data_IF_310401611682
#
_entry.id   IF_310401611682
#
_cell.length_a   1.000
_cell.length_b   1.000
_cell.length_c   1.000
_cell.angle_alpha   90.00
_cell.angle_beta   90.00
_cell.angle_gamma   90.00
#
_symmetry.space_group_name_H-M   'P 1'
#
loop_
_entity.id
_entity.type
_entity.pdbx_description
1 polymer ?
#
# COMPACT_ATOMS: atom_id res chain seq x y z
N UNK A 1 -0.21 24.42 1.69
CA UNK A 1 -0.03 23.13 1.10
C UNK A 1 -1.65 23.23 0.52
N UNK A 2 -1.75 22.89 -0.72
CA UNK A 2 -3.38 22.66 -0.99
C UNK A 2 -3.54 21.20 -0.34
N UNK A 3 -4.76 20.68 -0.33
CA UNK A 3 -5.30 19.34 0.66
C UNK A 3 -5.19 18.41 -0.49
N UNK A 4 -5.15 18.50 -1.91
CA UNK A 4 -5.50 17.69 -2.46
C UNK A 4 -3.59 17.09 -3.28
N UNK A 5 -2.99 17.95 -3.05
CA UNK A 5 -1.35 17.90 -3.22
C UNK A 5 -0.97 16.60 -2.45
N UNK A 6 -1.58 17.12 -0.82
CA UNK A 6 -0.69 16.10 0.18
C UNK A 6 -1.57 14.38 0.22
N UNK A 7 -2.74 14.49 -0.03
CA UNK A 7 -3.07 13.23 -0.57
C UNK A 7 -2.72 12.77 -1.72
N UNK A 8 -2.73 13.45 -2.96
CA UNK A 8 -1.92 12.56 -3.69
C UNK A 8 -0.09 12.06 -3.62
N UNK A 9 0.51 12.67 -2.88
CA UNK A 9 2.12 12.86 -2.06
C UNK A 9 1.53 11.85 -1.23
N UNK A 10 0.64 11.63 -0.63
CA UNK A 10 0.36 10.32 0.31
C UNK A 10 0.07 8.86 -0.26
N UNK A 11 -0.57 9.25 -1.71
CA UNK A 11 -0.77 7.71 -2.14
C UNK A 11 0.31 7.13 -2.81
N UNK A 12 1.23 8.30 -3.36
CA UNK A 12 2.12 7.85 -4.49
C UNK A 12 3.35 6.74 -3.01
N UNK A 13 3.41 7.33 -1.57
CA UNK A 13 4.00 7.03 -1.10
C UNK A 13 3.88 5.37 -0.57
N UNK A 14 2.29 5.62 -0.31
CA UNK A 14 1.62 4.08 -0.25
C UNK A 14 1.97 2.92 -1.02
N UNK A 15 1.84 3.31 -2.26
CA UNK A 15 2.01 2.50 -3.66
C UNK A 15 3.66 2.36 -3.88
N UNK A 16 4.18 3.07 -3.20
CA UNK A 16 5.82 2.70 -3.45
C UNK A 16 6.81 1.78 -1.96
N UNK A 17 5.60 2.26 -1.18
CA UNK A 17 5.90 1.28 0.26
C UNK A 17 5.29 -0.42 0.03
N UNK A 18 4.05 -0.22 -0.27
CA UNK A 18 3.52 -1.56 -0.80
C UNK A 18 4.00 -2.66 -1.78
N UNK A 19 4.81 -1.68 -2.77
CA UNK A 19 5.72 -2.17 -3.76
C UNK A 19 7.04 -2.86 -3.47
N UNK A 20 7.69 -1.95 -2.34
CA UNK A 20 9.18 -2.25 -1.74
C UNK A 20 8.59 -3.81 -1.09
N UNK A 21 7.38 -3.69 -0.06
CA UNK A 21 7.15 -4.60 0.99
C UNK A 21 7.11 -5.89 0.04
N UNK A 22 6.43 -5.99 -0.89
CA UNK A 22 6.17 -7.01 -2.20
C UNK A 22 7.49 -7.91 -2.26
N UNK A 23 8.28 -6.47 -3.32
CA UNK A 23 9.93 -7.36 -3.41
C UNK A 23 10.56 -7.70 -2.34
N UNK A 24 10.34 -7.61 -1.44
CA UNK A 24 11.48 -7.49 0.12
C UNK A 24 10.64 -9.41 0.20
N UNK A 25 9.27 -9.16 -0.08
CA UNK A 25 8.58 -10.55 0.84
C UNK A 25 8.73 -11.82 -0.41
N UNK A 26 8.95 -11.45 -1.33
CA UNK A 26 9.41 -11.82 -2.80
C UNK A 26 10.66 -12.68 -2.50
N UNK A 27 11.48 -11.85 -2.41
CA UNK A 27 12.70 -12.17 -2.07
C UNK A 27 13.01 -13.62 -1.24
N UNK A 28 12.09 -13.50 0.09
CA UNK A 28 12.37 -14.14 1.16
C UNK A 28 11.73 -15.41 1.05
N UNK A 29 10.87 -16.06 -0.27
CA UNK A 29 10.44 -16.87 -0.12
C UNK A 29 8.49 -16.16 0.48
N UNK A 30 8.08 -15.08 1.52
CA UNK A 30 7.20 -15.07 1.86
C UNK A 30 5.74 -14.56 0.61
N UNK A 31 4.97 -15.12 1.12
CA UNK A 31 3.76 -14.72 -0.15
C UNK A 31 2.49 -14.13 1.23
N UNK A 32 2.01 -12.82 0.64
CA UNK A 32 0.35 -12.35 1.31
C UNK A 32 -0.21 -11.90 0.43
N UNK A 33 -1.49 -13.13 0.55
CA UNK A 33 -2.49 -12.82 -0.56
C UNK A 33 -3.03 -11.38 -0.89
N UNK A 34 -2.76 -10.69 0.66
CA UNK A 34 -3.49 -9.30 0.51
C UNK A 34 -2.73 -8.36 0.20
N UNK A 35 -1.19 -8.10 -0.41
CA UNK A 35 -0.65 -7.81 -1.14
C UNK A 35 -0.95 -7.45 -2.86
N UNK A 36 -1.51 -8.01 -3.24
CA UNK A 36 -1.89 -8.20 -4.37
C UNK A 36 -3.18 -7.33 -4.48
N UNK A 37 -4.47 -7.17 -3.78
CA UNK A 37 -5.57 -6.28 -3.66
C UNK A 37 -5.05 -5.25 -3.28
N UNK A 38 -4.29 -5.08 -2.13
CA UNK A 38 -3.90 -3.51 -1.89
C UNK A 38 -3.26 -2.74 -3.26
N UNK A 39 -2.19 -3.84 -3.38
CA UNK A 39 -1.82 -2.74 -4.82
C UNK A 39 -2.38 -2.70 -5.74
N UNK A 40 -3.96 -3.49 -6.71
CA UNK A 40 -4.72 -3.11 -7.39
C UNK A 40 -5.76 -2.21 -6.83
N UNK A 41 -5.96 -1.84 -5.91
CA UNK A 41 -7.12 -1.15 -5.17
C UNK A 41 -5.95 -0.10 -5.20
N UNK A 42 -4.98 0.52 -4.84
CA UNK A 42 -3.92 2.05 -4.50
C UNK A 42 -3.98 2.15 -6.11
N UNK A 43 -4.37 1.65 -7.36
CA UNK A 43 -3.83 2.15 -8.46
C UNK A 43 -5.22 2.18 -9.23
N UNK A 44 -6.40 1.98 -8.63
CA UNK A 44 -7.96 2.12 -9.06
C UNK A 44 -8.38 3.59 -9.22
N UNK A 45 -9.04 3.27 -10.18
CA UNK A 45 -9.84 5.04 -10.90
C UNK A 45 -11.24 5.08 -9.65
N UNK A 46 -11.92 4.39 -9.41
CA UNK A 46 -12.57 5.18 -8.23
C UNK A 46 -12.37 5.27 -6.54
N UNK A 47 -12.33 6.56 -6.08
CA UNK A 47 -11.56 6.91 -5.04
C UNK A 47 -12.45 5.98 -3.78
N UNK A 48 -13.76 5.65 -3.49
CA UNK A 48 -13.86 4.52 -2.62
C UNK A 48 -13.30 3.67 -2.57
N UNK A 49 -12.41 2.94 -4.17
CA UNK A 49 -11.37 1.82 -3.38
C UNK A 49 -10.43 2.17 -3.33
N UNK A 50 -9.92 3.43 -3.65
CA UNK A 50 -8.34 3.49 -3.21
C UNK A 50 -8.52 4.29 -2.11
N UNK A 51 -9.25 4.66 -1.47
CA UNK A 51 -9.50 5.07 0.28
C UNK A 51 -9.62 3.59 1.08
N UNK A 52 -10.31 2.99 0.77
CA UNK A 52 -10.24 1.31 1.28
C UNK A 52 -9.24 0.65 1.38
N UNK A 53 -8.55 0.92 0.01
CA UNK A 53 -7.20 0.37 -0.37
C UNK A 53 -5.89 1.14 0.84
N UNK A 54 -6.27 2.70 1.00
CA UNK A 54 -4.90 3.07 1.27
C UNK A 54 -5.31 2.96 3.12
N UNK A 55 -6.33 2.65 3.67
CA UNK A 55 -6.15 1.91 5.22
C UNK A 55 -5.87 0.60 4.88
N UNK A 56 -6.54 -0.08 4.39
CA UNK A 56 -5.05 -1.69 4.29
C UNK A 56 -4.10 -1.56 4.25
N UNK A 57 -3.14 -0.28 3.18
CA UNK A 57 -2.73 -0.37 2.92
C UNK A 57 -1.26 0.11 4.47
N UNK A 58 -1.91 1.18 5.06
CA UNK A 58 -1.75 1.62 6.43
C UNK A 58 -1.57 0.34 7.23
N UNK A 59 -2.68 -0.11 7.42
CA UNK A 59 -2.70 -1.29 8.38
C UNK A 59 -1.76 -2.24 8.61
N UNK A 60 -1.64 -2.84 6.87
CA UNK A 60 -0.18 -3.49 6.60
C UNK A 60 0.54 -3.26 7.06
N UNK A 61 1.44 -1.84 6.98
CA UNK A 61 2.82 -1.16 7.36
C UNK A 61 2.83 -1.14 8.75
N UNK A 62 2.05 -0.97 9.66
CA UNK A 62 1.77 -0.62 10.57
C UNK A 62 2.40 -2.16 11.87
N UNK A 63 1.91 -3.22 10.95
CA UNK A 63 2.51 -4.39 11.28
C UNK A 63 3.98 -4.59 11.66
N UNK A 64 4.54 -5.03 12.53
CA UNK A 64 5.95 -4.90 12.96
C UNK A 64 6.48 -6.32 12.55
N UNK A 65 5.18 -7.35 12.76
CA UNK A 65 5.79 -8.36 12.27
C UNK A 65 6.57 -8.43 10.65
N UNK A 66 6.22 -7.31 9.85
CA UNK A 66 6.44 -7.47 8.46
C UNK A 66 8.49 -7.28 8.15
N UNK A 67 9.05 -6.79 9.56
CA UNK A 67 10.15 -6.35 9.86
C UNK A 67 11.21 -7.13 10.08
N UNK A 68 10.62 -8.03 10.82
CA UNK A 68 11.42 -9.41 11.22
C UNK A 68 11.70 -10.56 10.92
#
# INVERSE_FOLDING_TARGET
MNRETSFNEYLVFLRESIQNLADYWQKIGHDNPHIKDITAGLNHSDPFIIYKASIAATLLLEDRSIYH
#
